data_IF_373733442069
#
_entry.id   IF_373733442069
#
_cell.length_a   1.000
_cell.length_b   1.000
_cell.length_c   1.000
_cell.angle_alpha   90.00
_cell.angle_beta   90.00
_cell.angle_gamma   90.00
#
_symmetry.space_group_name_H-M   'P 1'
#
loop_
_entity.id
_entity.type
_entity.pdbx_description
1 polymer ?
#
# COMPACT_ATOMS: atom_id res chain seq x y z
N UNK A 1 23.44 -9.89 -6.94
CA UNK A 1 22.34 -9.67 -6.57
C UNK A 1 22.47 -8.19 -6.70
N UNK A 2 21.46 -7.69 -7.14
CA UNK A 2 21.55 -5.95 -7.71
C UNK A 2 21.40 -5.21 -6.87
N UNK A 3 22.52 -4.38 -7.18
CA UNK A 3 22.64 -2.90 -6.08
C UNK A 3 21.22 -2.25 -6.20
N UNK A 4 20.62 -1.66 -4.49
CA UNK A 4 19.45 -1.36 -4.47
C UNK A 4 19.17 0.11 -4.98
N UNK A 5 19.09 0.88 -5.93
CA UNK A 5 18.52 2.09 -5.96
C UNK A 5 18.07 2.95 -4.85
N UNK A 6 19.06 3.96 -4.36
CA UNK A 6 18.99 4.21 -2.58
C UNK A 6 17.69 4.99 -2.62
N UNK A 7 17.41 5.80 -4.06
CA UNK A 7 16.14 6.42 -4.00
C UNK A 7 14.42 6.13 -4.49
N UNK A 8 14.61 4.58 -4.21
CA UNK A 8 13.32 3.53 -4.48
C UNK A 8 12.91 2.75 -3.49
N UNK A 9 11.83 2.76 -3.55
CA UNK A 9 11.70 1.70 -2.18
C UNK A 9 11.95 0.21 -2.40
N UNK A 10 12.42 -0.58 -1.93
CA UNK A 10 13.52 -1.97 -1.96
C UNK A 10 12.23 -3.02 -2.06
N UNK A 11 11.19 -2.38 -1.83
CA UNK A 11 10.20 -3.82 -1.96
C UNK A 11 10.10 -3.93 -3.93
N UNK A 12 10.50 -2.98 -4.89
CA UNK A 12 10.54 -3.13 -6.17
C UNK A 12 9.24 -3.58 -7.05
N UNK A 13 9.18 -4.00 -7.49
CA UNK A 13 7.84 -4.24 -8.01
C UNK A 13 6.55 -5.04 -7.19
N UNK A 14 6.75 -5.27 -6.09
CA UNK A 14 5.77 -5.47 -5.11
C UNK A 14 5.79 -4.62 -4.19
N UNK A 15 6.16 -3.28 -4.28
CA UNK A 15 5.88 -1.94 -3.64
C UNK A 15 4.09 -1.62 -3.81
N UNK A 16 3.47 -1.21 -2.91
CA UNK A 16 2.31 -0.65 -3.01
C UNK A 16 1.83 0.43 -3.92
N UNK A 17 2.63 0.94 -3.47
CA UNK A 17 2.80 2.97 -5.00
C UNK A 17 4.06 2.51 -5.88
N UNK A 18 4.02 1.25 -6.64
CA UNK A 18 4.39 1.20 -8.05
C UNK A 18 4.61 2.18 -8.83
N UNK A 19 5.79 2.27 -9.98
CA UNK A 19 5.48 3.07 -10.77
C UNK A 19 5.67 1.93 -11.98
N UNK A 20 5.04 2.13 -13.41
CA UNK A 20 5.35 2.11 -14.51
C UNK A 20 6.61 2.41 -15.42
N UNK A 21 7.95 1.71 -15.26
CA UNK A 21 8.76 2.67 -15.91
C UNK A 21 9.36 1.70 -17.07
N UNK A 22 8.56 2.28 -18.75
CA UNK A 22 8.86 1.40 -20.02
C UNK A 22 7.95 0.22 -19.19
N UNK A 23 8.40 -1.15 -19.47
CA UNK A 23 7.49 -1.89 -19.49
C UNK A 23 7.55 -3.00 -18.01
N UNK A 24 8.41 -2.07 -16.84
CA UNK A 24 8.71 -2.85 -15.57
C UNK A 24 7.51 -2.33 -15.00
N UNK A 25 7.78 -2.97 -13.54
CA UNK A 25 7.19 -2.30 -12.67
C UNK A 25 8.36 -2.03 -11.63
N UNK A 26 8.51 -0.72 -11.47
CA UNK A 26 9.99 -0.39 -10.01
C UNK A 26 9.30 0.00 -8.84
N UNK A 27 9.72 0.23 -7.65
CA UNK A 27 9.99 0.72 -6.66
C UNK A 27 9.11 2.49 -6.59
N UNK A 28 8.39 2.45 -5.74
CA UNK A 28 7.79 4.14 -5.73
C UNK A 28 8.93 4.86 -5.35
N UNK A 29 9.28 6.13 -5.91
CA UNK A 29 10.57 7.33 -5.58
C UNK A 29 10.05 7.60 -4.05
N UNK A 30 11.85 7.80 -3.35
CA UNK A 30 11.52 7.80 -1.73
C UNK A 30 12.25 8.76 -1.96
N UNK A 31 12.26 9.92 -0.97
CA UNK A 31 13.35 10.88 -0.27
C UNK A 31 14.27 11.04 0.79
N UNK A 32 13.57 9.99 1.66
CA UNK A 32 14.55 9.58 3.10
C UNK A 32 13.42 8.07 3.50
N UNK A 33 15.06 7.50 3.92
CA UNK A 33 15.07 6.05 4.04
C UNK A 33 14.45 4.90 3.02
N UNK A 34 14.41 3.57 3.05
CA UNK A 34 14.49 2.38 2.76
C UNK A 34 13.46 1.76 1.81
N UNK A 35 12.30 2.17 2.34
CA UNK A 35 11.07 2.02 2.08
C UNK A 35 9.85 2.62 2.04
N UNK A 36 8.75 2.89 1.28
CA UNK A 36 7.91 3.90 1.38
C UNK A 36 6.99 3.44 2.64
N UNK A 37 6.42 4.69 2.82
CA UNK A 37 4.64 4.45 4.04
C UNK A 37 4.05 3.36 3.57
N UNK A 38 3.61 2.87 2.39
CA UNK A 38 2.37 1.68 2.09
C UNK A 38 3.31 0.87 2.22
N UNK A 39 4.48 0.32 1.67
CA UNK A 39 5.15 -0.81 2.55
C UNK A 39 5.62 -0.99 3.84
N UNK A 40 6.10 0.68 4.31
CA UNK A 40 6.25 0.05 6.12
C UNK A 40 5.16 -0.75 6.90
N UNK A 41 3.76 0.61 6.17
CA UNK A 41 2.29 -0.51 6.94
C UNK A 41 2.42 -1.76 6.42
N UNK A 42 2.57 -2.46 5.16
CA UNK A 42 2.50 -3.48 5.06
C UNK A 42 3.01 -4.91 5.78
N UNK A 43 4.99 -4.15 6.39
CA UNK A 43 5.54 -5.21 6.76
C UNK A 43 5.00 -4.78 8.49
N UNK A 44 4.80 -4.04 9.03
CA UNK A 44 4.13 -3.76 10.19
C UNK A 44 2.57 -4.57 10.30
N UNK A 45 1.76 -4.63 9.75
CA UNK A 45 0.60 -5.64 8.89
C UNK A 45 0.82 -7.52 8.88
N UNK A 46 2.38 -7.31 8.51
CA UNK A 46 2.67 -8.69 7.39
C UNK A 46 3.48 -9.35 9.52
N UNK A 47 3.82 -8.84 9.94
CA UNK A 47 4.71 -9.41 11.64
C UNK A 47 3.66 -9.00 12.50
N UNK A 48 2.90 -8.27 12.37
CA UNK A 48 1.59 -8.44 13.42
C UNK A 48 0.91 -9.25 13.56
N UNK A 49 0.52 -9.43 11.81
CA UNK A 49 -0.25 -10.93 11.81
C UNK A 49 -0.26 -12.45 11.93
N UNK A 50 1.42 -12.48 11.59
CA UNK A 50 1.81 -13.59 11.84
C UNK A 50 1.63 -15.05 12.78
N UNK A 51 1.19 -14.31 14.47
CA UNK A 51 1.03 -15.46 14.99
C UNK A 51 -0.44 -15.94 14.36
N UNK A 52 -0.85 -15.24 14.04
CA UNK A 52 -2.24 -15.54 13.59
C UNK A 52 -2.57 -16.57 11.78
N UNK A 53 -1.49 -16.26 11.50
CA UNK A 53 -1.18 -16.47 10.22
C UNK A 53 -0.86 -18.00 10.25
N UNK A 54 0.32 -18.39 11.41
CA UNK A 54 0.56 -19.33 11.52
C UNK A 54 -0.47 -20.33 12.67
N UNK A 55 -1.06 -19.71 13.08
CA UNK A 55 -2.43 -20.48 13.65
C UNK A 55 -3.50 -21.40 12.89
N UNK A 56 -3.49 -20.52 11.65
CA UNK A 56 -4.39 -20.50 10.65
C UNK A 56 -3.91 -21.84 9.75
N UNK A 57 -2.98 -21.74 9.64
CA UNK A 57 -2.12 -22.82 9.15
C UNK A 57 -2.02 -24.03 9.31
N UNK A 58 -1.67 -23.86 11.29
CA UNK A 58 -1.79 -25.16 12.26
C UNK A 58 -3.14 -25.87 11.95
N UNK A 59 -4.47 -25.07 12.40
CA UNK A 59 -5.46 -25.80 11.88
C UNK A 59 -6.05 -26.37 10.63
N UNK A 60 -5.07 -25.82 9.80
CA UNK A 60 -5.62 -26.29 8.20
C UNK A 60 -4.52 -27.17 8.13
N UNK A 61 -3.86 -27.75 8.88
CA UNK A 61 -3.63 -28.91 8.80
C UNK A 61 -3.91 -30.10 9.01
N UNK A 62 -5.25 -29.78 9.89
CA UNK A 62 -6.12 -31.48 10.08
C UNK A 62 -5.51 -31.75 11.42
N UNK A 63 -4.64 -32.03 11.69
CA UNK A 63 -3.97 -32.72 12.38
C UNK A 63 -4.77 -32.76 14.07
N UNK A 64 -5.74 -33.47 13.91
CA UNK A 64 -6.09 -33.69 15.83
C UNK A 64 -4.82 -35.40 15.75
N UNK A 65 -4.11 -34.51 16.61
CA UNK A 65 -3.33 -35.09 17.52
C UNK A 65 -4.52 -36.26 18.22
N UNK A 66 -4.32 -37.29 18.04
CA UNK A 66 -5.20 -38.33 18.64
C UNK A 66 -4.77 -38.53 19.84
N UNK A 67 -5.09 -37.91 20.79
CA UNK A 67 -4.53 -37.90 22.24
C UNK A 67 -5.06 -39.05 22.90
N UNK A 68 -5.23 -39.93 22.41
CA UNK A 68 -6.66 -41.06 22.92
C UNK A 68 -6.02 -42.41 22.20
N UNK A 69 -5.15 -42.49 20.90
CA UNK A 69 -5.46 -44.03 20.29
C UNK A 69 -4.06 -44.34 20.42
N UNK A 70 -3.94 -45.72 20.32
CA UNK A 70 -2.32 -46.39 20.80
C UNK A 70 -1.12 -45.98 20.31
N UNK A 71 -0.47 -45.86 21.19
CA UNK A 71 1.17 -45.95 20.69
C UNK A 71 1.59 -46.86 19.74
N UNK A 72 1.48 -46.64 18.54
CA UNK A 72 2.29 -47.83 17.51
C UNK A 72 3.65 -47.35 17.27
N UNK A 73 4.31 -47.96 18.44
CA UNK A 73 5.47 -47.93 17.70
C UNK A 73 6.05 -49.07 16.67
N UNK A 74 6.56 -48.68 15.81
CA UNK A 74 7.12 -49.60 14.78
C UNK A 74 6.50 -49.15 12.91
N UNK A 75 6.64 -48.05 12.89
CA UNK A 75 7.26 -47.81 11.61
C UNK A 75 8.49 -47.08 11.41
N UNK A 76 9.34 -47.03 10.87
CA UNK A 76 10.71 -46.51 10.79
C UNK A 76 10.41 -45.60 9.49
N UNK A 77 9.52 -45.10 8.52
CA UNK A 77 8.79 -44.22 7.80
C UNK A 77 8.38 -43.04 8.54
N UNK A 78 9.14 -41.86 8.07
CA UNK A 78 8.22 -40.67 8.84
C UNK A 78 6.64 -40.40 8.32
N UNK A 79 5.99 -40.29 9.54
CA UNK A 79 4.10 -39.94 8.98
C UNK A 79 4.26 -39.33 8.31
N UNK A 80 3.97 -39.64 6.85
CA UNK A 80 4.04 -38.51 5.75
C UNK A 80 2.98 -37.64 5.89
N UNK A 81 3.31 -35.89 6.27
CA UNK A 81 2.97 -35.09 6.67
C UNK A 81 1.65 -35.09 5.18
N UNK A 82 0.49 -34.77 5.78
CA UNK A 82 -0.78 -35.01 4.59
C UNK A 82 -1.00 -33.27 3.72
N UNK A 83 0.20 -32.43 4.44
CA UNK A 83 -0.05 -31.30 3.59
C UNK A 83 1.74 -30.29 3.62
N UNK A 84 2.80 -31.38 3.22
CA UNK A 84 4.27 -30.84 3.67
C UNK A 84 3.95 -29.20 3.31
N UNK A 85 3.50 -28.85 2.63
CA UNK A 85 3.68 -27.45 1.74
C UNK A 85 3.11 -26.28 2.95
N UNK A 86 2.15 -26.59 3.75
CA UNK A 86 1.28 -25.76 4.80
C UNK A 86 3.04 -26.31 6.36
N UNK A 87 3.03 -27.34 6.36
CA UNK A 87 4.23 -27.21 7.48
C UNK A 87 5.79 -26.29 7.17
N UNK A 88 5.95 -26.82 5.66
CA UNK A 88 7.42 -26.21 5.21
C UNK A 88 7.13 -24.47 5.38
N UNK A 89 5.73 -23.90 5.11
CA UNK A 89 5.36 -22.39 5.31
C UNK A 89 5.67 -22.07 7.21
N UNK A 90 5.33 -22.79 7.70
CA UNK A 90 4.48 -22.80 9.27
C UNK A 90 6.10 -22.28 9.89
N UNK A 91 7.02 -23.62 9.55
CA UNK A 91 8.25 -23.75 10.14
C UNK A 91 9.31 -22.27 9.40
N UNK A 92 8.82 -21.87 8.18
CA UNK A 92 9.84 -20.79 7.74
C UNK A 92 9.11 -19.49 8.15
N UNK A 93 7.67 -19.71 8.87
CA UNK A 93 7.65 -17.86 9.65
C UNK A 93 7.95 -18.21 10.99
N UNK A 94 8.14 -18.90 11.51
CA UNK A 94 9.35 -19.02 12.60
C UNK A 94 10.17 -19.13 12.84
N UNK A 95 11.30 -19.40 11.66
CA UNK A 95 12.62 -18.98 11.41
C UNK A 95 12.81 -17.80 11.39
N UNK A 96 11.98 -17.37 9.98
CA UNK A 96 11.97 -15.49 10.02
C UNK A 96 11.83 -14.93 11.05
N UNK A 97 10.64 -15.09 11.46
CA UNK A 97 10.74 -14.55 12.92
C UNK A 97 11.48 -14.31 13.79
N UNK A 98 11.94 -15.42 13.92
CA UNK A 98 13.40 -15.64 15.17
C UNK A 98 14.47 -15.44 14.68
N UNK A 99 15.08 -15.18 13.12
CA UNK A 99 15.83 -14.29 12.66
C UNK A 99 15.86 -12.58 12.64
N UNK A 100 14.77 -12.52 12.26
CA UNK A 100 14.54 -11.11 12.36
C UNK A 100 14.90 -10.41 13.87
N UNK A 101 14.42 -11.06 14.77
CA UNK A 101 14.52 -10.78 15.92
C UNK A 101 15.84 -10.84 16.37
N UNK A 102 16.46 -11.84 16.51
CA UNK A 102 17.76 -11.61 16.70
C UNK A 102 18.80 -10.54 16.18
N UNK A 103 18.48 -10.17 14.87
CA UNK A 103 18.87 -9.23 14.52
C UNK A 103 18.55 -7.71 15.27
N UNK A 104 17.51 -7.36 15.44
CA UNK A 104 16.93 -6.75 16.03
C UNK A 104 17.64 -6.78 17.85
N UNK A 105 17.79 -7.73 18.68
CA UNK A 105 18.13 -7.91 19.72
C UNK A 105 19.55 -7.72 19.82
N UNK A 106 20.07 -8.02 19.13
CA UNK A 106 21.44 -7.46 18.86
C UNK A 106 21.93 -6.22 18.53
N UNK A 107 21.14 -5.45 17.52
CA UNK A 107 21.10 -4.31 17.59
C UNK A 107 21.05 -3.26 19.00
N UNK A 108 19.90 -3.44 19.17
CA UNK A 108 19.39 -2.67 20.70
C UNK A 108 20.08 -3.22 22.33
N UNK A 109 21.00 -3.65 21.79
CA UNK A 109 21.43 -4.88 22.93
C UNK A 109 20.85 -5.36 24.28
N UNK A 110 19.55 -5.82 23.54
CA UNK A 110 18.45 -6.52 24.76
C UNK A 110 18.92 -8.22 24.53
N UNK A 111 18.99 -8.38 25.31
CA UNK A 111 19.02 -9.93 25.68
C UNK A 111 17.40 -10.59 25.94
N UNK A 112 16.92 -11.08 24.92
CA UNK A 112 15.86 -12.12 24.44
C UNK A 112 16.56 -13.68 25.21
N UNK A 113 15.33 -13.17 26.48
CA UNK A 113 15.46 -14.58 27.51
C UNK A 113 14.50 -15.71 26.67
N UNK A 114 15.12 -16.86 26.73
CA UNK A 114 15.31 -18.17 26.13
C UNK A 114 14.67 -18.40 25.21
N UNK A 115 15.08 -19.44 24.18
CA UNK A 115 15.18 -19.37 22.92
C UNK A 115 14.53 -21.23 22.38
N UNK A 116 14.85 -21.59 23.96
CA UNK A 116 14.68 -23.16 23.63
C UNK A 116 14.06 -23.37 25.35
N UNK A 117 12.44 -23.21 25.70
CA UNK A 117 12.08 -23.52 26.58
C UNK A 117 11.50 -25.06 26.11
N UNK A 118 11.45 -25.89 27.44
CA UNK A 118 11.16 -27.24 28.09
C UNK A 118 9.42 -27.66 26.97
N UNK A 119 9.12 -26.65 26.71
CA UNK A 119 7.63 -26.31 26.13
C UNK A 119 7.32 -27.36 24.84
N UNK A 120 6.75 -28.87 24.66
CA UNK A 120 6.48 -29.28 23.53
C UNK A 120 6.14 -28.33 22.48
N UNK A 121 6.21 -28.70 21.19
CA UNK A 121 5.63 -28.88 19.85
C UNK A 121 4.24 -28.89 20.27
N UNK A 122 3.22 -27.64 19.51
CA UNK A 122 3.50 -26.22 19.14
C UNK A 122 3.55 -25.26 20.20
N UNK A 123 3.94 -25.49 21.14
CA UNK A 123 3.33 -23.82 22.31
C UNK A 123 4.65 -23.32 22.11
N UNK A 124 5.99 -23.91 21.61
CA UNK A 124 7.07 -23.21 21.58
C UNK A 124 7.32 -22.60 19.89
N UNK A 125 6.67 -22.65 19.17
CA UNK A 125 6.67 -21.91 18.28
C UNK A 125 5.76 -20.79 18.63
N UNK A 126 4.68 -20.86 18.44
CA UNK A 126 3.92 -19.79 18.82
C UNK A 126 4.28 -19.04 19.76
N UNK A 127 4.97 -19.00 21.29
CA UNK A 127 5.72 -18.27 21.98
C UNK A 127 7.05 -17.82 21.23
N UNK A 128 7.36 -18.10 20.45
CA UNK A 128 8.50 -17.45 19.21
C UNK A 128 7.83 -16.39 18.23
N UNK A 129 7.04 -16.66 17.64
CA UNK A 129 6.03 -15.91 17.03
C UNK A 129 5.65 -14.60 17.94
N UNK A 130 4.92 -14.99 19.34
CA UNK A 130 4.73 -13.82 20.52
C UNK A 130 5.53 -12.71 20.55
N UNK A 131 6.40 -13.38 20.84
CA UNK A 131 8.03 -12.34 21.46
C UNK A 131 8.47 -11.65 19.80
N UNK A 132 8.39 -12.20 19.30
CA UNK A 132 9.38 -11.48 18.16
C UNK A 132 8.11 -10.16 17.21
N UNK A 133 7.00 -10.60 17.50
CA UNK A 133 5.75 -9.47 17.69
C UNK A 133 6.16 -8.46 18.54
N UNK A 134 6.52 -8.72 19.68
CA UNK A 134 6.42 -7.81 20.72
C UNK A 134 7.55 -6.62 20.16
N UNK A 135 9.16 -7.41 19.55
CA UNK A 135 10.33 -7.08 19.81
C UNK A 135 10.05 -6.13 18.07
N UNK A 136 9.98 -6.63 17.09
CA UNK A 136 9.68 -5.93 15.57
C UNK A 136 9.01 -5.09 15.63
N UNK A 137 7.52 -5.13 16.04
CA UNK A 137 6.68 -4.17 16.45
C UNK A 137 6.87 -2.85 15.69
N UNK A 138 7.56 -2.23 17.38
CA UNK A 138 8.00 -0.93 17.61
C UNK A 138 9.40 -0.92 16.96
N UNK A 139 10.04 -1.64 16.73
CA UNK A 139 11.10 -1.82 16.23
C UNK A 139 12.02 -1.75 14.71
N UNK A 140 11.10 -1.93 14.00
CA UNK A 140 10.93 -2.13 12.48
C UNK A 140 11.90 -1.15 11.54
N UNK A 141 12.10 0.07 12.21
CA UNK A 141 12.90 0.52 11.90
C UNK A 141 14.60 0.29 12.06
N UNK A 142 14.75 -0.26 13.45
CA UNK A 142 16.11 -1.00 13.67
C UNK A 142 16.49 -2.29 12.96
N UNK A 143 15.46 -2.86 12.46
CA UNK A 143 15.83 -3.84 11.15
C UNK A 143 15.78 -3.55 10.09
N UNK A 144 14.87 -2.45 9.24
CA UNK A 144 15.80 -2.15 8.22
C UNK A 144 17.02 -1.18 7.58
N UNK A 145 17.30 -1.00 9.30
CA UNK A 145 18.97 -0.30 9.28
C UNK A 145 20.03 -1.36 9.41
N UNK A 146 19.66 -2.76 9.29
CA UNK A 146 20.49 -3.69 9.90
C UNK A 146 21.90 -3.87 8.51
N UNK A 147 22.80 -4.58 8.93
CA UNK A 147 24.04 -4.76 7.73
C UNK A 147 23.71 -6.23 7.42
N UNK A 148 24.32 -6.40 6.43
CA UNK A 148 24.33 -7.83 6.00
C UNK A 148 24.79 -8.82 7.17
N UNK A 149 24.44 -10.04 7.34
CA UNK A 149 24.92 -10.69 8.09
C UNK A 149 24.57 -12.08 7.27
N UNK A 150 25.40 -12.94 7.35
CA UNK A 150 25.61 -14.13 7.21
C UNK A 150 24.66 -14.92 7.79
N UNK A 151 23.81 -15.83 7.08
CA UNK A 151 22.68 -16.64 7.87
C UNK A 151 22.73 -17.87 6.99
N UNK A 152 22.49 -19.00 7.93
CA UNK A 152 22.39 -20.05 7.14
C UNK A 152 21.05 -20.72 6.21
N UNK A 153 20.91 -21.04 5.11
CA UNK A 153 19.75 -21.04 4.63
C UNK A 153 19.58 -22.24 4.30
N UNK A 154 18.77 -23.29 3.77
CA UNK A 154 18.68 -24.24 3.03
C UNK A 154 18.79 -24.18 1.57
N UNK A 155 20.08 -24.76 1.04
CA UNK A 155 20.89 -24.69 0.01
C UNK A 155 19.58 -25.27 -1.17
N UNK A 156 20.11 -25.40 -2.43
CA UNK A 156 18.99 -26.04 -3.64
C UNK A 156 19.19 -27.48 -3.42
N UNK A 157 17.32 -27.55 -3.43
CA UNK A 157 17.77 -29.53 -3.29
C UNK A 157 18.61 -30.07 -4.14
N UNK A 158 19.72 -30.94 -4.01
CA UNK A 158 20.62 -31.72 -4.67
C UNK A 158 19.59 -32.57 -5.61
N UNK A 159 19.98 -32.39 -7.27
CA UNK A 159 19.52 -33.27 -8.56
C UNK A 159 19.93 -34.52 -8.11
N UNK A 160 19.44 -35.50 -7.56
CA UNK A 160 20.10 -36.85 -7.33
C UNK A 160 20.48 -37.02 -6.27
N UNK A 161 21.41 -38.51 -5.96
CA UNK A 161 21.67 -38.67 -4.33
C UNK A 161 22.98 -38.42 -4.40
N UNK A 162 23.93 -37.30 -5.22
CA UNK A 162 25.03 -36.85 -5.08
C UNK A 162 24.68 -35.16 -4.52
N UNK A 163 25.29 -34.42 -3.40
CA UNK A 163 25.00 -33.66 -3.22
C UNK A 163 24.16 -33.29 -2.04
N UNK A 164 23.51 -34.82 -1.07
CA UNK A 164 23.12 -34.92 0.43
C UNK A 164 24.01 -34.82 1.40
N UNK A 165 23.80 -34.36 2.74
CA UNK A 165 24.80 -34.18 3.56
C UNK A 165 24.41 -35.46 4.29
N UNK A 166 25.71 -36.06 4.58
CA UNK A 166 25.34 -38.14 4.70
C UNK A 166 24.88 -37.86 6.30
N UNK A 167 24.81 -36.81 7.39
CA UNK A 167 24.13 -37.04 8.58
C UNK A 167 22.65 -35.32 8.51
N UNK A 168 22.75 -34.73 7.63
CA UNK A 168 22.20 -33.72 8.16
C UNK A 168 20.98 -33.21 6.83
N UNK A 169 20.76 -34.30 6.08
CA UNK A 169 20.09 -34.29 4.60
C UNK A 169 19.85 -32.85 3.84
N UNK A 170 19.55 -31.86 3.90
CA UNK A 170 19.75 -31.07 2.74
C UNK A 170 21.07 -29.94 3.02
N UNK A 171 21.94 -29.65 1.92
CA UNK A 171 22.78 -29.07 2.20
C UNK A 171 22.45 -27.02 2.78
N UNK A 172 22.78 -26.90 3.73
CA UNK A 172 23.07 -25.45 4.20
C UNK A 172 24.22 -24.77 3.81
N UNK A 173 23.38 -23.52 3.65
CA UNK A 173 24.47 -22.70 2.99
C UNK A 173 24.62 -21.28 3.50
N UNK A 174 25.60 -20.60 4.06
CA UNK A 174 26.11 -19.31 4.25
C UNK A 174 25.51 -18.35 3.10
N UNK A 175 24.51 -17.30 3.31
CA UNK A 175 23.65 -16.43 2.21
C UNK A 175 24.10 -14.92 3.35
N UNK A 176 24.18 -14.27 2.85
CA UNK A 176 24.38 -12.71 3.58
C UNK A 176 23.01 -11.99 3.13
N UNK A 177 22.52 -12.04 4.51
CA UNK A 177 20.82 -10.93 4.42
C UNK A 177 21.04 -9.84 4.65
N UNK A 178 20.58 -8.52 4.27
CA UNK A 178 20.16 -7.27 5.04
C UNK A 178 18.84 -7.58 5.81
N UNK A 179 18.48 -6.23 6.87
CA UNK A 179 17.30 -6.34 7.57
C UNK A 179 16.57 -6.39 6.74
N UNK A 180 16.66 -5.44 5.33
CA UNK A 180 15.84 -5.28 3.90
C UNK A 180 15.55 -6.45 3.47
N UNK A 181 16.25 -7.61 3.00
CA UNK A 181 15.71 -8.76 2.56
C UNK A 181 15.23 -9.63 3.61
N UNK A 182 15.61 -9.37 4.81
CA UNK A 182 14.23 -10.43 5.54
C UNK A 182 13.15 -9.54 5.62
N UNK A 183 12.94 -8.71 5.82
CA UNK A 183 11.58 -7.38 5.31
C UNK A 183 10.62 -8.29 4.34
N UNK A 184 11.50 -8.31 3.15
CA UNK A 184 10.98 -8.61 1.93
C UNK A 184 10.49 -9.54 2.02
N UNK A 185 11.54 -10.81 2.71
CA UNK A 185 10.82 -12.01 2.69
C UNK A 185 9.60 -11.84 3.79
N UNK A 186 9.68 -11.85 4.93
CA UNK A 186 8.55 -11.65 5.91
C UNK A 186 7.10 -11.53 5.00
N UNK A 187 7.46 -10.46 4.30
CA UNK A 187 5.85 -9.92 3.83
C UNK A 187 5.40 -10.86 2.34
N UNK A 188 6.72 -11.85 1.62
CA UNK A 188 6.48 -12.55 0.67
C UNK A 188 5.85 -13.96 1.30
N UNK A 189 6.28 -13.82 2.27
CA UNK A 189 5.69 -15.17 3.26
C UNK A 189 4.24 -15.20 3.81
N UNK A 190 4.03 -14.03 4.58
CA UNK A 190 2.76 -13.55 4.62
C UNK A 190 1.50 -13.62 3.44
N UNK A 191 2.19 -12.94 2.42
CA UNK A 191 1.56 -13.46 0.97
C UNK A 191 1.05 -15.01 0.60
N UNK A 192 2.35 -15.68 0.82
CA UNK A 192 2.74 -17.15 0.19
C UNK A 192 1.37 -17.62 1.58
N UNK A 193 1.70 -17.74 2.70
CA UNK A 193 0.09 -18.05 3.49
C UNK A 193 -1.06 -17.83 3.06
N UNK A 194 -1.32 -16.27 2.55
CA UNK A 194 -2.58 -15.98 1.77
C UNK A 194 -2.92 -16.87 1.01
N UNK A 195 -2.44 -17.47 -0.17
CA UNK A 195 -2.04 -18.14 -1.02
C UNK A 195 -3.12 -19.67 -1.12
N UNK A 196 -2.04 -20.10 -0.12
CA UNK A 196 -2.02 -21.43 0.13
C UNK A 196 -3.67 -21.45 1.17
N UNK A 197 -3.73 -20.85 2.33
CA UNK A 197 -5.59 -20.44 3.05
C UNK A 197 -6.39 -20.58 1.57
N UNK A 198 -5.87 -20.30 0.51
CA UNK A 198 -7.27 -19.87 -0.16
C UNK A 198 -7.49 -18.61 -0.20
N UNK A 199 -7.23 -18.41 0.54
CA UNK A 199 -7.58 -16.41 1.09
C UNK A 199 -6.41 -15.71 0.24
N UNK A 200 -5.74 -15.97 -1.14
CA UNK A 200 -5.92 -15.30 -2.15
C UNK A 200 -7.06 -14.62 -2.14
N UNK A 201 -7.60 -13.60 -0.84
CA UNK A 201 -9.12 -13.09 -1.14
C UNK A 201 -8.94 -12.01 -2.35
N UNK A 202 -9.47 -12.13 -3.36
CA UNK A 202 -9.49 -11.19 -4.73
C UNK A 202 -9.70 -10.08 -3.62
N UNK A 203 -9.08 -9.17 -3.56
CA UNK A 203 -9.15 -7.74 -2.74
C UNK A 203 -9.91 -7.04 -3.87
N UNK A 204 -11.23 -6.48 -4.00
CA UNK A 204 -11.41 -6.04 -5.27
C UNK A 204 -11.18 -4.31 -3.91
N UNK A 205 -9.99 -3.47 -5.11
CA UNK A 205 -9.82 -2.67 -4.79
C UNK A 205 -11.39 -1.51 -5.33
N UNK A 206 -11.70 -0.70 -4.31
CA UNK A 206 -12.56 0.19 -5.00
C UNK A 206 -11.67 1.57 -5.57
N UNK A 207 -12.65 2.25 -6.38
CA UNK A 207 -11.88 3.64 -7.06
C UNK A 207 -12.21 4.91 -6.00
N UNK A 208 -12.78 4.67 -5.08
CA UNK A 208 -13.08 5.87 -4.41
C UNK A 208 -12.12 5.94 -3.14
N UNK A 209 -11.84 7.14 -3.22
CA UNK A 209 -10.63 7.91 -1.73
C UNK A 209 -11.45 7.48 -0.29
N UNK A 210 -10.58 6.90 0.46
CA UNK A 210 -10.78 6.97 1.51
C UNK A 210 -11.59 8.06 2.56
N UNK A 211 -12.81 7.57 2.84
CA UNK A 211 -13.38 8.50 3.80
C UNK A 211 -12.75 8.85 5.25
N UNK A 212 -12.02 7.99 5.68
CA UNK A 212 -11.74 7.86 7.00
C UNK A 212 -10.97 9.44 7.14
N UNK A 213 -11.58 10.06 8.43
CA UNK A 213 -10.83 11.54 8.81
C UNK A 213 -10.12 11.47 9.90
N UNK A 214 -8.89 11.76 10.02
CA UNK A 214 -8.53 11.74 11.31
C UNK A 214 -8.48 12.90 12.24
N UNK A 215 -7.79 12.78 13.78
CA UNK A 215 -8.13 13.50 14.94
C UNK A 215 -8.04 14.81 14.72
N UNK A 216 -7.46 15.57 13.80
CA UNK A 216 -6.65 16.91 13.31
C UNK A 216 -7.95 17.31 12.37
N UNK A 217 -9.08 16.27 11.91
CA UNK A 217 -10.25 16.67 10.84
C UNK A 217 -9.52 16.41 9.70
N UNK A 218 -8.49 16.27 9.44
CA UNK A 218 -7.96 15.52 8.11
C UNK A 218 -8.47 14.75 7.17
N UNK A 219 -8.97 14.43 5.87
CA UNK A 219 -9.20 13.65 5.14
C UNK A 219 -8.27 12.40 4.56
N UNK A 220 -7.91 11.19 5.15
CA UNK A 220 -7.00 10.49 4.78
C UNK A 220 -6.94 10.19 3.12
N UNK A 221 -7.93 10.14 2.11
CA UNK A 221 -8.24 10.62 0.58
C UNK A 221 -7.22 9.67 0.11
N UNK A 222 -6.55 8.19 0.87
CA UNK A 222 -5.92 7.28 0.20
C UNK A 222 -6.31 6.37 -0.75
N UNK A 223 -6.69 6.38 -1.86
CA UNK A 223 -7.12 5.24 -2.76
C UNK A 223 -6.66 3.75 -2.79
N UNK A 224 -6.92 3.21 -1.53
CA UNK A 224 -6.43 2.19 -1.13
C UNK A 224 -7.54 1.18 -0.10
N UNK A 225 -8.96 1.84 -0.18
CA UNK A 225 -9.70 1.17 0.02
C UNK A 225 -10.55 -0.16 -0.63
N UNK A 226 -10.84 -0.75 -0.45
CA UNK A 226 -11.20 -2.37 -0.88
C UNK A 226 -11.92 -3.60 0.33
N UNK A 227 -12.59 -4.37 -0.63
CA UNK A 227 -12.87 -5.13 0.18
C UNK A 227 -12.50 -6.44 -0.14
N UNK A 228 -12.03 -7.45 1.02
CA UNK A 228 -11.37 -9.26 0.55
C UNK A 228 -12.70 -9.94 0.52
N UNK A 229 -12.17 -10.40 -0.39
CA UNK A 229 -13.47 -11.63 -0.90
C UNK A 229 -13.90 -12.66 0.38
N UNK A 230 -15.23 -12.50 0.25
CA UNK A 230 -16.36 -13.42 1.51
C UNK A 230 -15.95 -12.74 2.66
N UNK A 231 -15.61 -11.54 2.93
CA UNK A 231 -15.95 -10.29 3.90
C UNK A 231 -16.86 -9.67 3.88
N UNK A 232 -17.50 -8.72 4.58
CA UNK A 232 -18.55 -7.68 4.15
C UNK A 232 -18.04 -6.32 4.71
N UNK A 233 -16.68 -6.47 4.98
CA UNK A 233 -15.88 -5.02 5.61
C UNK A 233 -15.06 -4.64 4.63
N UNK A 234 -15.27 -3.45 4.16
CA UNK A 234 -14.27 -2.49 3.86
C UNK A 234 -13.16 -2.11 4.39
N UNK A 235 -11.79 -1.90 4.01
CA UNK A 235 -10.94 -1.71 4.90
C UNK A 235 -10.05 -0.98 3.98
N UNK A 236 -9.42 0.12 4.69
CA UNK A 236 -8.33 1.22 3.78
C UNK A 236 -7.12 0.61 4.17
N UNK A 237 -5.73 0.33 3.50
CA UNK A 237 -4.23 -0.21 4.06
C UNK A 237 -3.87 0.98 4.46
N UNK A 238 -3.71 2.08 4.38
CA UNK A 238 -3.18 2.84 4.57
C UNK A 238 -3.07 3.71 6.13
N UNK A 239 -4.86 3.77 5.97
CA UNK A 239 -4.99 4.49 7.57
C UNK A 239 -5.29 3.41 8.55
N UNK A 240 -5.61 2.36 8.06
CA UNK A 240 -6.41 0.94 8.80
C UNK A 240 -7.70 1.18 9.51
N UNK A 241 -8.47 2.46 8.49
CA UNK A 241 -9.88 2.53 8.81
C UNK A 241 -10.73 1.02 8.39
N UNK A 242 -11.79 0.75 9.42
CA UNK A 242 -12.61 0.00 8.77
C UNK A 242 -14.07 -0.09 8.42
N UNK A 243 -15.03 -0.47 7.84
CA UNK A 243 -16.34 0.01 7.60
C UNK A 243 -16.94 -1.52 7.39
N UNK A 244 -18.36 -1.82 8.06
CA UNK A 244 -19.42 -2.64 7.09
C UNK A 244 -19.71 -2.02 5.87
N UNK A 245 -19.86 -2.60 4.77
CA UNK A 245 -20.53 -2.31 3.45
C UNK A 245 -21.67 -1.31 3.67
N UNK A 246 -22.49 -1.50 4.14
CA UNK A 246 -23.69 -0.49 4.18
C UNK A 246 -22.99 1.05 4.68
N UNK A 247 -22.12 1.14 5.81
CA UNK A 247 -21.65 2.56 6.04
C UNK A 247 -21.00 3.17 4.70
N UNK A 248 -19.87 2.40 4.68
CA UNK A 248 -18.98 2.54 3.66
C UNK A 248 -19.61 3.05 1.98
N UNK A 249 -20.34 2.71 1.63
CA UNK A 249 -21.85 3.04 0.94
C UNK A 249 -21.97 4.43 1.17
N UNK A 250 -22.37 4.81 2.28
CA UNK A 250 -23.04 5.66 2.45
C UNK A 250 -22.12 6.96 2.69
N UNK A 251 -20.72 6.49 3.37
CA UNK A 251 -19.75 7.84 3.64
C UNK A 251 -19.61 7.92 2.03
N UNK A 252 -18.91 6.87 1.01
CA UNK A 252 -18.98 7.18 -0.39
C UNK A 252 -19.67 8.47 -0.90
N UNK A 253 -21.15 8.16 -0.35
CA UNK A 253 -22.24 9.31 -1.05
C UNK A 253 -21.65 10.56 -0.31
N UNK A 254 -21.43 10.32 0.78
CA UNK A 254 -20.44 11.74 1.17
C UNK A 254 -19.77 12.17 0.67
N UNK A 255 -18.76 11.85 0.49
CA UNK A 255 -17.55 12.01 -0.15
C UNK A 255 -17.69 12.65 -1.70
N UNK A 256 -18.76 12.29 -2.52
CA UNK A 256 -18.75 12.25 -4.21
C UNK A 256 -19.63 13.39 -3.49
N UNK A 257 -20.43 14.11 -2.80
CA UNK A 257 -21.03 15.31 -2.95
C UNK A 257 -20.19 16.27 -2.73
N UNK A 258 -19.26 16.09 -1.43
CA UNK A 258 -18.50 16.75 -0.69
C UNK A 258 -17.19 17.42 -2.51
N UNK A 259 -16.85 16.22 -3.33
CA UNK A 259 -15.85 16.46 -4.35
C UNK A 259 -17.14 17.40 -5.22
N UNK A 260 -17.98 17.30 -5.76
CA UNK A 260 -18.70 17.68 -6.57
C UNK A 260 -19.11 19.47 -6.12
N UNK A 261 -19.45 19.79 -4.65
CA UNK A 261 -19.35 21.00 -4.26
C UNK A 261 -17.99 21.58 -4.21
N UNK A 262 -16.55 20.89 -4.33
CA UNK A 262 -15.60 21.22 -4.32
C UNK A 262 -15.21 21.71 -5.87
N UNK A 263 -15.49 20.74 -6.81
CA UNK A 263 -15.88 21.35 -8.34
C UNK A 263 -16.82 22.47 -9.08
N UNK A 264 -17.94 22.46 -7.93
CA UNK A 264 -18.41 23.49 -8.69
C UNK A 264 -17.95 24.89 -8.24
N UNK A 265 -17.19 24.71 -6.91
CA UNK A 265 -16.94 26.25 -6.28
C UNK A 265 -15.30 26.49 -6.98
N UNK A 266 -14.69 25.41 -7.39
CA UNK A 266 -13.21 25.74 -7.92
C UNK A 266 -13.98 26.47 -9.70
N UNK A 267 -14.61 26.17 -10.36
CA UNK A 267 -15.67 26.51 -11.71
C UNK A 267 -15.47 27.93 -11.48
N UNK A 268 -16.46 27.74 -9.95
CA UNK A 268 -17.41 29.31 -10.24
C UNK A 268 -16.12 30.37 -9.65
N UNK A 269 -14.99 29.87 -9.04
CA UNK A 269 -14.06 30.82 -8.67
C UNK A 269 -13.05 31.02 -10.33
N UNK A 270 -13.00 30.34 -11.10
CA UNK A 270 -11.98 30.23 -12.37
C UNK A 270 -13.50 30.99 -13.27
N UNK A 271 -14.39 31.19 -13.34
CA UNK A 271 -15.38 32.17 -13.95
C UNK A 271 -15.28 33.31 -13.42
N UNK A 272 -15.21 33.57 -11.98
CA UNK A 272 -15.17 34.97 -11.60
C UNK A 272 -13.99 35.38 -12.10
N UNK A 273 -12.91 34.61 -11.23
CA UNK A 273 -11.89 35.24 -12.24
C UNK A 273 -11.44 35.66 -13.92
N UNK A 274 -12.17 35.04 -14.61
CA UNK A 274 -12.23 34.79 -15.98
C UNK A 274 -13.03 36.56 -15.98
N UNK A 275 -14.49 36.69 -15.79
CA UNK A 275 -15.26 37.57 -15.26
C UNK A 275 -14.42 39.43 -14.67
N UNK A 276 -13.32 39.02 -14.21
CA UNK A 276 -12.56 39.89 -13.56
C UNK A 276 -11.35 40.44 -14.35
N UNK A 277 -10.68 39.53 -14.90
CA UNK A 277 -9.57 39.87 -16.32
C UNK A 277 -10.35 40.56 -17.17
N UNK A 278 -11.42 40.10 -17.47
CA UNK A 278 -12.19 41.11 -18.91
C UNK A 278 -12.69 42.11 -18.66
N UNK A 279 -13.35 42.66 -17.40
CA UNK A 279 -13.31 43.78 -16.50
C UNK A 279 -12.00 44.78 -16.49
N UNK A 280 -11.28 43.91 -16.03
CA UNK A 280 -9.81 44.73 -16.26
C UNK A 280 -9.12 44.72 -17.63
N UNK A 281 -9.13 44.44 -18.75
CA UNK A 281 -9.14 44.88 -19.49
C UNK A 281 -9.87 45.89 -20.48
N UNK A 282 -10.98 45.82 -20.06
CA UNK A 282 -12.21 46.83 -20.68
C UNK A 282 -11.80 48.20 -19.63
N UNK A 283 -11.20 48.01 -18.25
CA UNK A 283 -11.21 49.22 -17.52
C UNK A 283 -9.94 49.72 -18.27
N UNK A 284 -8.55 49.06 -18.65
CA UNK A 284 -7.67 49.68 -19.15
C UNK A 284 -7.75 50.54 -20.33
N UNK A 285 -8.59 49.75 -21.28
CA UNK A 285 -8.74 50.29 -22.32
C UNK A 285 -9.77 51.63 -22.54
N UNK A 286 -10.80 51.97 -20.98
CA UNK A 286 -11.12 52.85 -20.61
C UNK A 286 -10.38 54.09 -20.44
N UNK A 287 -9.33 53.50 -19.33
CA UNK A 287 -8.11 54.32 -18.93
C UNK A 287 -7.46 55.13 -20.12
N UNK A 288 -7.21 54.32 -21.20
CA UNK A 288 -6.08 54.73 -22.41
C UNK A 288 -7.27 55.57 -22.90
N UNK A 289 -8.50 55.41 -23.14
CA UNK A 289 -9.41 56.63 -23.82
C UNK A 289 -9.55 58.23 -23.22
N UNK A 290 -9.37 57.96 -21.91
CA UNK A 290 -9.82 59.52 -21.24
C UNK A 290 -8.79 59.85 -21.71
N UNK A 291 -7.31 60.00 -22.00
CA UNK A 291 -6.65 60.66 -22.53
C UNK A 291 -5.94 61.08 -23.82
N UNK A 292 -6.83 60.35 -24.96
CA UNK A 292 -6.41 60.24 -26.15
C UNK A 292 -7.72 61.11 -26.76
N UNK A 293 -6.76 62.76 -27.48
CA UNK A 293 -7.55 63.41 -28.38
C UNK A 293 -8.17 62.32 -29.58
N UNK A 294 -7.95 61.06 -30.34
CA UNK A 294 -8.26 60.82 -31.29
C UNK A 294 -9.49 60.16 -30.93
N UNK A 295 -10.19 60.08 -29.80
CA UNK A 295 -11.38 59.74 -29.75
C UNK A 295 -12.50 60.33 -30.06
N UNK A 296 -12.70 61.36 -30.10
CA UNK A 296 -13.47 62.69 -30.23
C UNK A 296 -13.22 62.86 -32.73
N UNK A 297 -12.86 61.65 -32.98
CA UNK A 297 -12.58 62.17 -34.13
C UNK A 297 -13.73 60.86 -35.00
N UNK A 298 -14.62 61.80 -36.26
CA UNK A 298 -15.47 60.84 -36.50
C UNK A 298 -14.82 59.41 -36.77
N UNK A 299 -15.76 58.45 -36.53
CA UNK A 299 -15.00 56.89 -36.54
C UNK A 299 -14.51 56.11 -35.25
N UNK A 300 -14.24 57.20 -34.60
CA UNK A 300 -13.45 56.35 -33.17
C UNK A 300 -14.49 55.61 -32.41
N UNK A 301 -15.82 55.73 -32.19
CA UNK A 301 -16.81 54.73 -31.46
C UNK A 301 -16.50 53.15 -32.69
N UNK A 302 -16.29 53.13 -33.45
CA UNK A 302 -15.78 51.68 -34.38
C UNK A 302 -14.91 51.11 -33.57
N UNK A 303 -14.11 51.58 -33.36
CA UNK A 303 -12.32 51.54 -33.14
C UNK A 303 -12.80 50.41 -31.45
N UNK A 304 -12.84 51.39 -30.59
CA UNK A 304 -13.74 51.14 -29.38
C UNK A 304 -14.63 50.02 -29.35
N UNK A 305 -15.26 50.20 -30.09
CA UNK A 305 -16.15 48.72 -30.13
C UNK A 305 -16.03 47.53 -30.50
N UNK A 306 -14.80 47.70 -31.69
CA UNK A 306 -14.15 46.71 -31.43
C UNK A 306 -13.18 45.78 -30.64
N UNK A 307 -12.30 46.98 -30.12
CA UNK A 307 -11.38 46.79 -28.66
C UNK A 307 -12.29 46.08 -27.75
N UNK A 308 -13.62 46.76 -27.52
CA UNK A 308 -14.20 46.07 -26.66
C UNK A 308 -14.72 44.27 -26.99
N UNK A 309 -14.99 44.39 -28.23
CA UNK A 309 -15.37 43.01 -28.69
C UNK A 309 -14.07 42.18 -28.53
N UNK A 310 -12.95 42.38 -28.84
CA UNK A 310 -11.93 41.60 -28.49
C UNK A 310 -11.51 41.54 -27.22
N UNK A 311 -11.99 42.07 -26.11
CA UNK A 311 -11.35 41.80 -24.55
C UNK A 311 -12.89 40.65 -23.96
N UNK A 312 -14.17 40.66 -25.18
CA UNK A 312 -15.02 39.91 -24.79
C UNK A 312 -15.05 38.71 -25.16
N UNK A 313 -14.34 38.27 -26.44
CA UNK A 313 -13.77 37.66 -27.24
C UNK A 313 -12.55 37.02 -26.49
N UNK A 314 -11.65 37.38 -25.34
CA UNK A 314 -10.36 36.77 -24.86
C UNK A 314 -11.19 35.91 -24.04
N UNK A 315 -10.15 35.14 -24.07
CA UNK A 315 -10.55 33.82 -23.24
C UNK A 315 -10.60 32.42 -23.90
N UNK A 316 -10.42 31.06 -23.25
CA UNK A 316 -10.87 29.66 -23.76
C UNK A 316 -12.28 29.63 -24.40
N UNK A 317 -13.23 30.75 -23.84
CA UNK A 317 -14.50 30.76 -24.36
C UNK A 317 -15.27 31.99 -24.78
N UNK A 318 -15.33 32.12 -25.15
CA UNK A 318 -16.15 33.74 -25.96
C UNK A 318 -17.17 33.95 -25.32
N UNK A 319 -17.46 35.08 -24.44
CA UNK A 319 -18.51 35.84 -24.01
C UNK A 319 -19.61 35.38 -24.74
N UNK A 320 -20.71 34.88 -24.08
CA UNK A 320 -22.31 34.51 -24.59
C UNK A 320 -22.72 35.44 -24.41
N UNK A 321 -23.61 35.80 -26.13
CA UNK A 321 -24.88 37.11 -26.19
C UNK A 321 -26.00 36.41 -24.79
N UNK A 322 -26.59 37.68 -24.05
CA UNK A 322 -27.84 37.34 -23.83
C UNK A 322 -28.87 35.98 -24.56
N UNK A 323 -28.20 35.98 -26.04
CA UNK A 323 -29.63 35.12 -26.77
C UNK A 323 -28.57 33.82 -26.96
N UNK A 324 -28.02 33.48 -27.15
CA UNK A 324 -26.62 32.63 -27.10
C UNK A 324 -27.39 31.72 -25.68
N UNK A 325 -26.91 32.27 -24.42
CA UNK A 325 -27.29 31.86 -23.43
C UNK A 325 -28.75 31.39 -22.70
N UNK A 326 -29.35 31.69 -23.35
CA UNK A 326 -30.96 31.33 -24.05
C UNK A 326 -31.30 29.88 -24.71
N UNK A 327 -30.59 29.07 -25.52
CA UNK A 327 -29.98 28.27 -26.29
C UNK A 327 -29.96 26.60 -25.50
N UNK A 328 -29.79 27.00 -24.75
CA UNK A 328 -29.45 25.88 -23.65
C UNK A 328 -30.75 25.15 -22.58
N UNK A 329 -31.90 24.83 -23.39
CA UNK A 329 -33.01 24.06 -22.73
C UNK A 329 -33.08 22.64 -23.88
N UNK A 330 -32.30 21.95 -23.32
CA UNK A 330 -31.96 20.63 -23.93
C UNK A 330 -33.84 19.68 -24.30
N UNK A 331 -33.76 19.79 -25.26
CA UNK A 331 -35.03 18.73 -25.85
C UNK A 331 -35.16 17.19 -24.08
N UNK A 332 -35.67 17.32 -23.55
CA UNK A 332 -36.09 15.92 -22.82
C UNK A 332 -36.42 14.79 -23.35
N UNK A 333 -35.15 13.99 -23.48
CA UNK A 333 -35.69 12.84 -24.58
C UNK A 333 -35.63 11.73 -23.42
#
# INVERSE_FOLDING_TARGET
MTERDPHRCAFEARCTRRELLGEEHIGAQIVDGVVCDGCLTKLRYAVKGMPADWERLHHGMGERFIAGGAKVSGTHEHALVINEHREALQAHIVDLADRATEMVETALNVTGRQRHGRMGFPAHDKATLMHAVNILEPNLPALLAQPKLDMLVWGRVPDGDEGWHPRNGQPRELQAFDGVDIAVQIVHVSRLVYQELGRAALRHSDSMPCPAVNHKGEQCGAYTVGRWDGTTEYDCTTCGARWPEREYQWLQGLVIDLIKEQEETDLLKFLLAEAYSRLDEIATLLKKAEGDPAIDLPGAGRIVAESIQGALDSGLVPHQTPQERQTVKGSKK
#
